data_IF_107331080927
#
_entry.id   IF_107331080927
#
_cell.length_a   1.000
_cell.length_b   1.000
_cell.length_c   1.000
_cell.angle_alpha   90.00
_cell.angle_beta   90.00
_cell.angle_gamma   90.00
#
_symmetry.space_group_name_H-M   'P 1'
#
loop_
_entity.id
_entity.type
_entity.pdbx_description
1 polymer ?
#
# COMPACT_ATOMS: atom_id res chain seq x y z
N UNK A 1 22.05 -24.37 6.85
CA UNK A 1 20.42 -23.89 6.95
C UNK A 1 21.19 -22.23 6.79
N UNK A 2 20.36 -22.18 5.73
CA UNK A 2 20.26 -20.57 4.70
C UNK A 2 19.62 -19.82 5.78
N UNK A 3 21.07 -18.74 6.74
CA UNK A 3 20.48 -17.47 7.57
C UNK A 3 20.29 -16.25 6.44
N UNK A 4 19.48 -16.64 5.39
CA UNK A 4 19.08 -15.72 4.34
C UNK A 4 17.98 -14.73 5.38
N UNK A 5 18.35 -13.37 5.05
CA UNK A 5 17.43 -12.41 5.71
C UNK A 5 16.05 -12.06 4.96
N UNK A 6 15.17 -12.51 6.01
CA UNK A 6 13.80 -12.69 5.05
C UNK A 6 12.72 -12.35 5.86
N UNK A 7 11.90 -11.21 5.88
CA UNK A 7 10.50 -11.26 6.80
C UNK A 7 9.69 -12.97 6.75
N UNK A 8 8.92 -12.98 8.02
CA UNK A 8 8.63 -13.67 8.39
C UNK A 8 6.60 -13.58 8.94
N UNK A 9 6.28 -14.21 8.84
CA UNK A 9 4.63 -14.23 9.70
C UNK A 9 4.48 -14.27 10.80
N UNK A 10 4.40 -13.58 11.71
CA UNK A 10 4.14 -13.72 13.01
C UNK A 10 2.79 -13.87 13.82
N UNK A 11 1.86 -15.13 13.07
CA UNK A 11 0.21 -14.38 13.98
C UNK A 11 0.31 -14.53 15.91
N UNK A 12 -0.41 -13.66 15.82
CA UNK A 12 -0.69 -13.26 17.31
C UNK A 12 -2.37 -13.82 17.64
N UNK A 13 -2.41 -14.03 18.60
CA UNK A 13 -4.16 -14.09 19.09
C UNK A 13 -4.69 -13.17 19.28
N UNK A 14 -5.72 -12.38 18.62
CA UNK A 14 -6.52 -11.44 18.69
C UNK A 14 -7.60 -11.56 20.23
N UNK A 15 -7.50 -10.74 20.92
CA UNK A 15 -8.42 -10.85 21.94
C UNK A 15 -9.60 -9.80 21.71
N UNK A 16 -9.55 -8.90 21.01
CA UNK A 16 -10.54 -7.55 21.13
C UNK A 16 -10.01 -6.92 19.13
N UNK A 17 -11.10 -6.24 19.02
CA UNK A 17 -10.27 -5.58 17.47
C UNK A 17 -11.72 -4.52 17.55
N UNK A 18 -11.45 -3.35 17.46
CA UNK A 18 -12.79 -2.34 17.49
C UNK A 18 -12.36 -1.07 16.56
N UNK A 19 -13.06 -0.86 15.62
CA UNK A 19 -12.88 0.57 15.47
C UNK A 19 -13.42 1.65 16.00
N UNK A 20 -12.34 2.51 16.83
CA UNK A 20 -12.18 3.46 17.39
C UNK A 20 -12.34 4.69 17.04
N UNK A 21 -11.93 5.15 15.55
CA UNK A 21 -12.58 6.39 14.49
C UNK A 21 -12.90 5.53 13.45
N UNK A 22 -14.09 6.07 12.67
CA UNK A 22 -14.73 5.74 11.62
C UNK A 22 -14.42 7.07 10.70
N UNK A 23 -13.29 7.20 9.71
CA UNK A 23 -12.62 8.09 8.84
C UNK A 23 -14.08 8.30 7.78
N UNK A 24 -13.46 9.14 6.98
CA UNK A 24 -13.91 9.35 5.57
C UNK A 24 -13.74 8.09 4.93
N UNK A 25 -12.11 8.03 4.92
CA UNK A 25 -10.97 7.20 3.69
C UNK A 25 -10.60 6.27 4.48
N UNK A 26 -10.46 6.18 6.00
CA UNK A 26 -9.35 5.41 6.54
C UNK A 26 -10.42 5.55 8.16
N UNK A 27 -10.01 4.19 8.66
CA UNK A 27 -10.46 3.71 9.90
C UNK A 27 -9.43 3.51 10.80
N UNK A 28 -9.31 4.25 12.27
CA UNK A 28 -8.82 3.78 13.41
C UNK A 28 -9.07 2.49 13.58
N UNK A 29 -8.19 1.28 13.91
CA UNK A 29 -8.66 0.55 14.99
C UNK A 29 -7.57 0.30 16.27
N UNK A 30 -8.51 -0.46 17.38
CA UNK A 30 -7.64 -0.85 18.33
C UNK A 30 -7.75 -2.60 18.81
N UNK A 31 -6.92 -2.89 18.13
CA UNK A 31 -6.41 -4.17 18.78
C UNK A 31 -5.93 -4.42 20.15
N UNK A 32 -5.98 -5.70 20.72
CA UNK A 32 -5.82 -6.13 22.11
C UNK A 32 -5.52 -7.75 21.67
N UNK A 33 -4.28 -8.31 21.81
CA UNK A 33 -3.57 -9.41 21.55
C UNK A 33 -2.66 -9.92 22.45
N UNK A 34 -2.78 -11.42 22.49
CA UNK A 34 -1.27 -11.62 23.41
C UNK A 34 -0.41 -11.37 22.33
N UNK A 35 0.72 -10.99 23.55
CA UNK A 35 2.38 -11.07 23.04
C UNK A 35 3.09 -11.85 23.76
N UNK A 36 3.81 -12.96 23.68
CA UNK A 36 4.35 -13.57 24.68
C UNK A 36 3.46 -14.16 26.09
N UNK A 37 4.26 -13.47 26.90
CA UNK A 37 3.49 -13.64 28.24
C UNK A 37 2.54 -12.50 28.85
N UNK A 38 2.36 -11.59 28.00
CA UNK A 38 1.36 -10.54 28.21
C UNK A 38 0.25 -10.09 27.27
N UNK A 39 -0.77 -9.72 27.38
CA UNK A 39 -1.87 -8.85 26.36
C UNK A 39 -1.14 -7.35 26.36
N UNK A 40 -1.21 -6.93 25.22
CA UNK A 40 -1.21 -5.87 24.67
C UNK A 40 -1.78 -5.11 24.02
N UNK A 41 -1.69 -3.93 23.11
CA UNK A 41 -2.75 -3.14 22.49
C UNK A 41 -2.13 -2.43 21.50
N UNK A 42 -2.76 -2.04 20.73
CA UNK A 42 -2.14 -1.01 19.51
C UNK A 42 -2.70 -0.39 18.58
N UNK A 43 -2.84 0.60 18.42
CA UNK A 43 -4.12 1.58 17.42
C UNK A 43 -3.05 1.45 16.18
N UNK A 44 -3.94 1.18 15.26
CA UNK A 44 -3.21 1.86 13.73
C UNK A 44 -4.26 2.22 12.46
N UNK A 45 -4.11 2.69 11.43
CA UNK A 45 -4.61 3.01 10.79
C UNK A 45 -5.09 1.67 9.63
N UNK A 46 -6.00 2.11 9.34
CA UNK A 46 -6.79 0.07 9.04
C UNK A 46 -6.95 0.53 7.47
N UNK A 47 -6.27 0.15 6.56
CA UNK A 47 -5.76 0.69 4.48
C UNK A 47 -6.34 -0.32 4.11
N UNK A 48 -7.05 -0.01 2.74
CA UNK A 48 -7.28 -1.06 2.13
C UNK A 48 -6.12 -1.32 1.33
N UNK A 49 -4.96 -1.16 1.16
CA UNK A 49 -4.24 -1.46 0.32
C UNK A 49 -3.96 -0.72 -1.14
N UNK A 50 -2.72 -0.64 -1.59
CA UNK A 50 -2.62 0.09 -2.93
C UNK A 50 -2.22 -0.71 -4.20
N UNK A 51 -1.69 0.12 -5.27
CA UNK A 51 -1.27 -0.17 -6.40
C UNK A 51 0.14 1.20 -6.42
N UNK A 52 0.97 0.90 -7.08
CA UNK A 52 1.46 1.77 -7.68
C UNK A 52 2.18 1.48 -9.04
N UNK A 53 2.79 2.26 -9.76
CA UNK A 53 3.27 2.14 -11.60
C UNK A 53 4.45 2.89 -11.50
N UNK A 54 5.46 1.83 -11.58
CA UNK A 54 6.81 2.34 -11.84
C UNK A 54 6.92 2.18 -13.89
N UNK A 55 6.21 3.35 -14.64
CA UNK A 55 6.05 3.45 -15.52
C UNK A 55 7.32 3.69 -16.34
N UNK A 56 8.10 3.22 -17.36
CA UNK A 56 9.17 3.01 -18.12
C UNK A 56 9.11 3.61 -19.74
N UNK A 57 9.58 4.53 -20.34
CA UNK A 57 9.33 4.61 -21.68
C UNK A 57 10.64 3.88 -22.25
N UNK A 58 10.71 3.58 -23.80
CA UNK A 58 11.20 3.49 -24.97
C UNK A 58 12.74 3.99 -24.08
N UNK A 59 12.90 4.94 -23.47
CA UNK A 59 14.19 5.88 -23.48
C UNK A 59 14.88 5.30 -21.94
N UNK A 60 13.88 4.77 -20.82
CA UNK A 60 13.89 4.20 -19.76
C UNK A 60 13.91 5.44 -18.89
N UNK A 61 12.99 6.19 -19.00
CA UNK A 61 12.87 7.49 -18.46
C UNK A 61 11.39 7.05 -17.55
N UNK A 62 11.39 7.88 -16.36
CA UNK A 62 10.19 7.28 -15.15
C UNK A 62 9.79 8.17 -15.49
N UNK A 63 8.38 7.96 -15.35
CA UNK A 63 6.83 9.34 -15.41
C UNK A 63 6.30 9.08 -14.14
N UNK A 64 6.78 10.40 -13.63
CA UNK A 64 6.51 11.04 -12.35
C UNK A 64 5.22 12.08 -12.57
N UNK A 65 4.28 11.78 -11.28
CA UNK A 65 3.07 12.99 -10.99
C UNK A 65 3.45 13.49 -10.00
N UNK A 66 2.96 14.95 -9.50
CA UNK A 66 3.26 16.06 -9.14
C UNK A 66 1.88 16.21 -8.02
N UNK A 67 1.81 15.56 -6.81
CA UNK A 67 0.51 15.85 -6.26
C UNK A 67 1.13 15.95 -4.76
N UNK A 68 -0.19 17.03 -4.64
CA UNK A 68 -0.55 17.95 -3.26
C UNK A 68 -1.04 16.43 -2.04
N UNK A 69 -0.17 16.46 -1.20
CA UNK A 69 -0.03 15.56 -0.14
C UNK A 69 -0.13 16.61 1.61
N UNK A 70 -1.38 16.25 1.84
CA UNK A 70 -1.83 17.13 2.99
C UNK A 70 -1.28 16.78 5.00
N UNK A 71 -1.11 15.21 4.96
CA UNK A 71 -0.31 15.26 6.19
C UNK A 71 0.68 15.64 5.88
N UNK A 72 1.49 15.87 5.04
CA UNK A 72 2.85 16.45 4.97
C UNK A 72 3.50 17.90 4.44
N UNK A 73 2.09 18.82 4.00
CA UNK A 73 1.63 19.80 3.62
C UNK A 73 2.71 20.25 2.71
N UNK A 74 2.69 19.17 1.62
CA UNK A 74 3.73 19.74 0.49
C UNK A 74 2.97 18.83 -1.12
N UNK A 75 3.79 19.43 -1.98
CA UNK A 75 3.22 18.67 -3.31
C UNK A 75 5.03 17.86 -3.53
N UNK A 76 4.70 16.37 -3.37
CA UNK A 76 5.37 15.48 -3.74
C UNK A 76 5.46 15.08 -5.23
N UNK A 77 6.63 14.33 -5.99
CA UNK A 77 6.72 13.93 -6.80
C UNK A 77 6.87 12.85 -6.97
N UNK A 78 5.69 11.78 -7.19
CA UNK A 78 5.45 10.19 -6.71
C UNK A 78 5.55 9.56 -8.07
N UNK A 79 5.48 7.89 -8.16
CA UNK A 79 4.87 7.49 -9.30
C UNK A 79 3.21 7.15 -9.12
N UNK A 80 2.67 7.11 -9.74
CA UNK A 80 0.98 6.86 -10.28
C UNK A 80 0.80 5.87 -9.68
N UNK A 81 -0.23 6.08 -8.53
CA UNK A 81 -0.63 5.10 -7.50
C UNK A 81 -2.30 5.38 -7.14
N UNK A 82 -2.49 4.26 -6.37
CA UNK A 82 -3.73 4.71 -6.42
C UNK A 82 -4.66 3.30 -5.62
N UNK A 83 -5.61 2.90 -4.74
CA UNK A 83 -6.57 2.49 -3.88
C UNK A 83 -6.54 1.18 -3.84
N UNK A 84 -6.42 0.08 -3.48
CA UNK A 84 -7.41 -0.91 -4.21
C UNK A 84 -8.75 -1.39 -3.58
N UNK A 85 -9.32 -0.47 -3.50
CA UNK A 85 -10.80 0.23 -2.95
C UNK A 85 -12.49 -0.44 -3.85
N UNK A 86 -11.95 -0.95 -5.21
CA UNK A 86 -12.82 -1.49 -6.11
C UNK A 86 -13.42 -2.96 -5.50
N UNK A 87 -14.52 -3.17 -5.23
CA UNK A 87 -14.60 -4.97 -5.44
C UNK A 87 -14.26 -5.61 -6.57
N UNK A 88 -13.81 -6.78 -6.76
CA UNK A 88 -13.30 -7.64 -7.62
C UNK A 88 -12.48 -7.21 -8.63
N UNK A 89 -11.87 -5.80 -8.60
CA UNK A 89 -10.76 -5.48 -9.71
C UNK A 89 -9.24 -5.82 -9.02
N UNK A 90 -8.87 -7.06 -9.82
CA UNK A 90 -7.23 -7.31 -10.04
C UNK A 90 -6.41 -5.84 -9.75
N UNK A 91 -5.29 -6.36 -8.61
CA UNK A 91 -4.19 -5.51 -8.12
C UNK A 91 -3.55 -4.72 -9.83
N UNK A 92 -3.54 -5.85 -11.07
CA UNK A 92 -3.21 -5.43 -12.06
C UNK A 92 -3.80 -4.84 -12.73
N UNK A 93 -5.19 -4.81 -12.92
CA UNK A 93 -6.26 -4.06 -13.19
C UNK A 93 -6.13 -2.55 -12.77
N UNK A 94 -6.22 -2.69 -11.81
CA UNK A 94 -6.09 -1.19 -10.99
C UNK A 94 -5.03 -0.17 -10.74
N UNK A 95 -3.57 -0.47 -11.19
CA UNK A 95 -2.70 -0.21 -11.48
C UNK A 95 -2.66 0.15 -13.02
N UNK A 96 -3.26 -0.91 -13.77
CA UNK A 96 -3.88 -0.16 -15.36
C UNK A 96 -4.87 1.13 -15.26
N UNK A 97 -5.69 1.09 -14.69
CA UNK A 97 -7.16 2.09 -14.53
C UNK A 97 -6.10 3.12 -14.16
N UNK A 98 -5.36 2.98 -12.92
CA UNK A 98 -4.81 4.09 -12.48
C UNK A 98 -3.89 5.28 -13.22
N UNK A 99 -3.18 4.60 -13.87
CA UNK A 99 -1.87 5.33 -14.61
C UNK A 99 -2.82 5.98 -16.17
N UNK A 100 -3.39 5.15 -16.71
CA UNK A 100 -4.75 5.79 -17.33
C UNK A 100 -5.26 7.52 -16.70
N UNK A 101 -5.66 7.02 -15.34
CA UNK A 101 -6.60 8.49 -15.03
C UNK A 101 -5.60 9.38 -14.68
N UNK A 102 -4.16 9.16 -14.03
CA UNK A 102 -3.69 9.98 -13.82
C UNK A 102 -2.54 10.79 -14.53
N UNK A 103 -2.15 9.63 -15.24
CA UNK A 103 -1.04 10.42 -16.66
C UNK A 103 -1.57 10.04 -17.83
N UNK A 104 -2.63 9.68 -18.57
CA UNK A 104 -3.38 9.27 -19.54
C UNK A 104 -2.40 8.90 -20.27
N UNK A 105 -1.92 7.44 -20.00
CA UNK A 105 -0.58 6.70 -20.72
C UNK A 105 -1.11 5.55 -20.57
N UNK A 106 -0.79 4.37 -21.36
CA UNK A 106 -1.29 3.01 -21.29
C UNK A 106 -0.09 2.24 -21.84
N UNK A 107 0.05 1.00 -20.96
CA UNK A 107 1.62 0.65 -21.17
C UNK A 107 1.14 -0.46 -21.47
N UNK A 108 1.94 -1.95 -22.55
CA UNK A 108 1.66 -3.10 -23.28
C UNK A 108 2.13 -3.85 -22.13
N UNK A 109 2.90 -3.70 -21.36
CA UNK A 109 4.03 -4.86 -20.54
C UNK A 109 3.61 -4.72 -19.43
N UNK A 110 3.32 -5.62 -18.42
CA UNK A 110 2.80 -5.38 -17.11
C UNK A 110 3.78 -6.78 -16.30
N UNK A 111 5.05 -6.10 -15.18
CA UNK A 111 5.49 -7.07 -14.56
C UNK A 111 5.10 -6.70 -12.93
N UNK A 112 4.92 -7.59 -12.25
CA UNK A 112 4.94 -7.14 -10.71
C UNK A 112 6.42 -6.86 -10.22
N UNK A 113 6.65 -5.83 -9.62
CA UNK A 113 8.29 -5.15 -8.85
C UNK A 113 8.29 -5.63 -7.80
N UNK A 114 7.35 -5.17 -6.52
CA UNK A 114 7.76 -5.89 -5.22
C UNK A 114 5.93 -5.18 -4.43
N UNK A 115 6.48 -6.09 -3.64
CA UNK A 115 5.31 -5.60 -2.75
C UNK A 115 5.91 -5.43 -1.38
N UNK A 116 5.41 -3.95 -0.41
CA UNK A 116 6.46 -3.97 1.08
C UNK A 116 5.00 -3.26 1.59
N UNK A 117 5.06 -3.14 2.91
CA UNK A 117 4.58 -2.33 3.97
C UNK A 117 4.88 -1.12 3.96
N UNK A 118 4.10 0.10 3.70
CA UNK A 118 5.10 1.45 3.56
C UNK A 118 4.90 1.95 5.37
N UNK A 119 4.47 2.22 6.12
CA UNK A 119 5.00 2.19 7.82
C UNK A 119 4.38 1.42 8.96
N UNK A 120 4.62 0.33 8.70
CA UNK A 120 4.07 -0.97 9.62
C UNK A 120 3.83 -0.18 11.01
N UNK A 121 4.67 0.12 11.84
CA UNK A 121 4.62 0.85 12.87
C UNK A 121 3.06 1.69 13.00
N UNK A 122 2.57 2.15 12.39
CA UNK A 122 1.14 2.46 12.35
C UNK A 122 -0.12 2.61 11.19
N UNK A 123 0.37 1.81 10.36
CA UNK A 123 -0.52 1.32 9.13
C UNK A 123 -0.53 -0.02 9.39
N UNK A 124 -1.42 -0.49 8.57
CA UNK A 124 -1.62 -1.80 7.81
C UNK A 124 -0.88 -1.93 6.36
N UNK A 125 -0.97 -0.85 6.24
CA UNK A 125 -0.56 -0.52 4.55
C UNK A 125 0.25 -1.23 3.99
N UNK A 126 -0.35 -1.82 2.63
CA UNK A 126 1.12 -2.88 2.09
C UNK A 126 0.67 -2.18 0.56
N UNK A 127 1.70 -1.82 -0.21
CA UNK A 127 1.59 -1.44 -1.68
C UNK A 127 2.52 -2.49 -2.48
N UNK A 128 2.12 -2.37 -3.54
CA UNK A 128 1.94 -3.60 -4.60
C UNK A 128 2.37 -2.54 -6.18
N UNK A 129 3.80 -2.51 -6.31
CA UNK A 129 4.78 -2.03 -7.17
C UNK A 129 4.41 -2.49 -8.41
N UNK A 130 3.65 -2.01 -9.27
CA UNK A 130 3.65 -3.00 -11.25
C UNK A 130 5.15 -2.19 -11.61
N UNK A 131 5.52 -2.73 -12.39
CA UNK A 131 6.68 -2.58 -13.87
C UNK A 131 5.98 -2.60 -15.19
N UNK A 132 5.48 -0.85 -15.36
CA UNK A 132 4.97 -0.77 -16.27
C UNK A 132 6.01 -0.58 -17.85
N UNK A 133 5.72 -0.36 -19.10
CA UNK A 133 6.76 -0.35 -20.59
C UNK A 133 5.42 -0.40 -21.41
#
# INVERSE_FOLDING_TARGET
>A
MSDELADEPFPVAIRSSDVVFDGRVWNVRHDTFDYGHSTIARDYVDHTGAVAVLALDERGRVLLIKQYRHPIGARDWEIPAGLLDLDGESPVAAAQRELAEEADVVAERWDLLCDFATSPGGSNEAIRVYLAR
#
